data_IF_959534583689
#
_entry.id   IF_959534583689
#
_cell.length_a   1.000
_cell.length_b   1.000
_cell.length_c   1.000
_cell.angle_alpha   90.00
_cell.angle_beta   90.00
_cell.angle_gamma   90.00
#
_symmetry.space_group_name_H-M   'P 1'
#
loop_
_entity.id
_entity.type
_entity.pdbx_description
1 polymer ?
#
# COMPACT_ATOMS: atom_id res chain seq x y z
N UNK A 1 15.96 12.13 14.56
CA UNK A 1 14.17 13.12 14.38
C UNK A 1 13.42 11.81 13.78
N UNK A 2 12.65 11.33 14.78
CA UNK A 2 11.82 9.97 15.04
C UNK A 2 10.37 9.74 13.50
N UNK A 3 10.56 11.05 13.01
CA UNK A 3 9.12 11.20 12.32
C UNK A 3 9.22 10.65 10.87
N UNK A 4 10.29 10.12 10.19
CA UNK A 4 10.66 9.10 9.20
C UNK A 4 10.99 7.62 9.23
N UNK A 5 10.87 7.60 10.86
CA UNK A 5 10.75 6.12 11.50
C UNK A 5 9.74 5.56 11.52
N UNK A 6 8.57 5.90 12.08
CA UNK A 6 7.62 5.03 12.66
C UNK A 6 6.45 6.51 12.54
N UNK A 7 5.23 5.88 12.26
CA UNK A 7 3.80 6.76 12.83
C UNK A 7 3.77 6.87 13.93
N UNK A 8 3.74 6.52 15.32
CA UNK A 8 4.54 6.77 16.62
C UNK A 8 4.54 8.19 16.81
N UNK A 9 5.23 8.80 16.23
CA UNK A 9 4.99 10.08 16.10
C UNK A 9 3.99 10.96 16.85
N UNK A 10 3.05 10.72 15.82
CA UNK A 10 2.02 11.45 16.31
C UNK A 10 1.29 11.08 17.77
N UNK A 11 1.93 10.12 18.37
CA UNK A 11 1.22 10.11 19.90
C UNK A 11 2.27 10.67 20.73
N UNK A 12 3.25 10.88 20.38
CA UNK A 12 4.41 12.45 20.51
C UNK A 12 3.59 13.58 20.68
N UNK A 13 3.28 14.15 19.28
CA UNK A 13 2.92 14.97 19.33
C UNK A 13 1.53 15.07 20.05
N UNK A 14 1.07 14.13 20.23
CA UNK A 14 -0.72 14.19 21.10
C UNK A 14 -0.14 14.57 22.61
N UNK A 15 0.66 14.04 23.27
CA UNK A 15 1.16 14.07 24.29
C UNK A 15 2.01 15.39 24.78
N UNK A 16 2.45 15.86 23.75
CA UNK A 16 2.81 16.88 24.16
C UNK A 16 1.70 18.28 23.57
N UNK A 17 1.19 17.90 22.88
CA UNK A 17 -0.63 18.78 23.49
C UNK A 17 -1.36 18.67 24.50
N UNK A 18 -1.40 17.52 24.72
CA UNK A 18 -1.93 17.25 26.01
C UNK A 18 -1.36 17.67 27.46
N UNK A 19 0.19 18.06 27.56
CA UNK A 19 1.02 18.84 28.64
C UNK A 19 0.57 19.87 28.67
N UNK A 20 0.60 21.10 27.44
CA UNK A 20 0.72 22.25 26.84
C UNK A 20 -0.32 23.34 27.55
N UNK A 21 0.24 23.87 28.98
CA UNK A 21 -1.44 24.33 29.40
C UNK A 21 -1.44 26.26 29.13
N UNK A 22 -1.79 26.92 29.28
CA UNK A 22 -1.49 28.16 29.20
C UNK A 22 0.16 28.40 30.33
N UNK A 23 -0.09 28.23 31.40
CA UNK A 23 0.92 28.50 32.44
C UNK A 23 2.60 27.76 31.77
N UNK A 24 2.46 27.05 30.90
CA UNK A 24 3.68 26.19 30.02
C UNK A 24 3.75 27.07 29.41
N UNK A 25 3.22 27.65 28.00
CA UNK A 25 3.13 28.59 27.21
C UNK A 25 3.96 29.86 28.09
N UNK A 26 3.45 30.60 28.95
CA UNK A 26 3.84 31.57 29.48
C UNK A 26 5.37 31.21 30.33
N UNK A 27 5.70 30.11 30.75
CA UNK A 27 6.69 29.79 31.08
C UNK A 27 7.96 30.16 30.20
N UNK A 28 7.20 29.18 29.06
CA UNK A 28 8.10 29.01 27.93
C UNK A 28 8.26 30.26 27.25
N UNK A 29 7.44 31.42 26.83
CA UNK A 29 7.81 32.43 26.43
C UNK A 29 8.36 33.19 27.50
N UNK A 30 8.51 33.84 28.56
CA UNK A 30 9.31 34.32 29.30
C UNK A 30 10.58 33.57 29.57
N UNK A 31 10.59 32.80 29.13
CA UNK A 31 12.59 31.96 28.95
C UNK A 31 12.83 32.36 27.46
N UNK A 32 12.02 32.14 26.53
CA UNK A 32 12.56 32.58 25.23
C UNK A 32 12.81 34.27 25.38
N UNK A 33 12.03 35.36 25.87
CA UNK A 33 12.39 36.45 26.08
C UNK A 33 13.66 36.49 26.44
N UNK A 34 13.89 35.87 27.78
CA UNK A 34 15.29 36.00 28.57
C UNK A 34 16.24 35.95 27.72
N UNK A 35 16.23 35.12 26.40
CA UNK A 35 17.76 35.28 25.98
C UNK A 35 18.52 36.25 25.23
N UNK A 36 17.13 37.06 24.97
CA UNK A 36 17.67 38.83 24.60
C UNK A 36 18.95 39.37 25.38
N UNK A 37 18.89 38.76 26.81
CA UNK A 37 19.93 39.53 28.03
C UNK A 37 21.01 38.87 28.15
N UNK A 38 21.77 39.28 28.87
CA UNK A 38 23.00 38.99 28.67
C UNK A 38 22.83 37.42 29.44
N UNK A 39 24.00 36.25 28.86
CA UNK A 39 24.21 35.18 29.65
C UNK A 39 25.29 34.91 30.69
N UNK A 40 25.15 35.14 31.81
CA UNK A 40 25.89 35.16 33.00
C UNK A 40 25.74 32.98 33.69
N UNK A 41 26.32 32.93 33.19
CA UNK A 41 26.03 31.10 33.55
C UNK A 41 25.00 30.70 33.23
N UNK A 42 24.12 29.78 34.54
CA UNK A 42 22.61 29.85 34.04
C UNK A 42 21.80 30.83 34.26
N UNK A 43 22.20 32.00 34.23
CA UNK A 43 21.28 33.17 34.44
C UNK A 43 21.34 34.12 33.36
N UNK A 44 20.41 35.30 33.53
CA UNK A 44 19.79 36.07 32.02
C UNK A 44 20.06 37.21 33.33
N UNK A 45 20.57 38.57 32.94
CA UNK A 45 20.90 39.79 33.75
C UNK A 45 20.09 40.77 32.41
N UNK A 46 19.50 41.48 32.89
CA UNK A 46 18.58 42.61 32.58
C UNK A 46 19.44 43.43 32.51
N UNK A 47 20.53 44.15 31.63
CA UNK A 47 21.68 45.42 31.80
C UNK A 47 20.91 46.54 32.32
N UNK A 48 19.29 47.06 31.79
CA UNK A 48 18.92 48.37 31.94
C UNK A 48 18.23 48.33 33.37
N UNK A 49 17.97 47.17 34.09
CA UNK A 49 16.78 47.19 34.90
C UNK A 49 17.75 46.31 35.85
N UNK A 50 18.73 45.64 35.83
CA UNK A 50 19.19 45.19 37.22
C UNK A 50 18.80 43.78 37.21
N UNK A 51 17.79 43.59 36.49
CA UNK A 51 17.24 42.10 36.94
C UNK A 51 17.39 40.90 36.18
N UNK A 52 17.15 39.53 37.38
CA UNK A 52 18.25 38.61 36.98
C UNK A 52 17.15 37.40 36.62
N UNK A 53 17.26 36.84 35.73
CA UNK A 53 16.42 35.38 35.67
C UNK A 53 17.58 34.11 35.47
N UNK A 54 16.71 33.21 36.63
CA UNK A 54 17.50 31.87 36.84
C UNK A 54 17.19 30.85 35.61
N UNK A 55 17.78 30.64 34.59
CA UNK A 55 17.26 29.74 33.53
C UNK A 55 18.24 28.52 32.78
N UNK A 56 18.57 27.74 33.59
CA UNK A 56 19.42 26.71 33.16
C UNK A 56 18.96 25.32 32.01
N UNK A 57 17.53 25.64 31.72
CA UNK A 57 17.33 24.64 30.43
C UNK A 57 15.68 25.24 30.53
N UNK A 58 14.87 24.69 28.62
CA UNK A 58 13.79 24.70 28.34
C UNK A 58 13.02 24.15 29.72
N UNK A 59 12.15 25.30 30.04
CA UNK A 59 10.49 24.86 31.09
C UNK A 59 10.09 23.25 30.58
N UNK A 60 10.58 22.29 30.77
CA UNK A 60 9.34 20.88 30.87
C UNK A 60 8.59 20.71 31.78
N UNK A 61 7.36 19.89 31.18
CA UNK A 61 5.77 19.77 32.23
C UNK A 61 6.46 19.40 33.48
N UNK A 62 7.44 18.57 34.00
CA UNK A 62 7.98 17.86 35.03
C UNK A 62 9.25 17.41 34.52
N UNK A 63 9.94 17.19 35.43
CA UNK A 63 11.18 16.47 35.41
C UNK A 63 11.37 15.13 34.95
N UNK A 64 11.95 15.01 33.72
CA UNK A 64 12.12 13.72 32.70
C UNK A 64 11.16 13.72 32.26
N UNK A 65 10.26 14.52 31.46
CA UNK A 65 8.97 14.56 30.32
C UNK A 65 9.68 13.82 29.77
N UNK A 66 11.02 14.11 29.01
CA UNK A 66 11.17 14.01 27.64
C UNK A 66 11.73 12.17 27.72
N UNK A 67 12.37 12.23 28.99
CA UNK A 67 12.60 10.18 29.08
C UNK A 67 11.71 9.47 29.10
N UNK A 68 10.49 9.98 29.95
CA UNK A 68 9.09 8.99 30.31
C UNK A 68 8.55 8.90 28.95
N UNK A 69 8.05 10.27 28.09
CA UNK A 69 7.45 10.39 26.86
C UNK A 69 8.28 9.10 26.05
N UNK A 70 9.56 9.27 25.87
CA UNK A 70 10.57 8.07 24.84
C UNK A 70 10.59 6.87 25.33
N UNK A 71 10.51 6.42 26.84
CA UNK A 71 10.45 5.05 27.03
C UNK A 71 8.91 4.87 26.87
N UNK A 72 7.38 5.77 27.01
CA UNK A 72 6.53 4.99 26.65
C UNK A 72 5.72 4.63 24.85
N UNK A 73 7.23 5.44 24.25
CA UNK A 73 6.96 4.96 22.97
C UNK A 73 7.98 4.13 22.45
N UNK A 74 8.38 3.51 22.76
CA UNK A 74 9.51 1.98 23.10
C UNK A 74 8.30 0.96 22.61
N UNK A 75 9.11 -0.16 22.23
CA UNK A 75 8.80 -1.28 22.15
C UNK A 75 8.87 -2.15 23.22
N UNK A 76 9.31 -1.72 24.23
CA UNK A 76 9.44 -2.30 25.59
C UNK A 76 8.97 -1.23 27.04
N UNK A 77 8.36 -0.42 26.74
CA UNK A 77 7.81 0.71 27.74
C UNK A 77 7.77 0.14 29.35
N UNK A 78 7.28 -1.05 29.83
CA UNK A 78 7.23 -1.30 30.98
C UNK A 78 8.48 -1.41 31.33
N UNK A 79 9.34 -2.25 30.97
CA UNK A 79 11.01 -1.96 31.23
C UNK A 79 11.40 -0.79 31.17
N UNK A 80 11.58 0.09 30.21
CA UNK A 80 12.49 1.40 29.91
C UNK A 80 11.79 2.18 31.36
N UNK A 81 10.43 2.15 31.55
CA UNK A 81 9.46 3.10 32.61
C UNK A 81 10.76 2.70 34.14
N UNK A 82 10.55 1.32 34.24
CA UNK A 82 11.07 0.56 34.99
C UNK A 82 12.24 1.11 35.80
N UNK A 83 13.08 1.22 34.37
CA UNK A 83 14.69 1.49 34.92
C UNK A 83 14.93 3.43 34.65
N UNK A 84 14.20 3.94 34.19
CA UNK A 84 13.64 5.55 35.09
C UNK A 84 13.54 5.52 36.09
N UNK A 85 12.83 4.39 36.73
CA UNK A 85 13.01 4.54 38.62
C UNK A 85 12.15 6.08 38.61
N UNK A 86 10.79 6.20 38.06
CA UNK A 86 9.96 7.52 38.08
C UNK A 86 9.63 7.47 39.68
N UNK A 87 9.43 8.48 40.13
CA UNK A 87 8.75 8.42 41.23
C UNK A 87 6.96 8.32 41.50
N UNK A 88 6.32 8.94 40.37
CA UNK A 88 5.22 9.36 39.81
C UNK A 88 4.44 7.43 39.63
N UNK A 89 5.29 6.51 39.15
CA UNK A 89 4.58 4.99 39.06
C UNK A 89 4.77 4.76 40.12
N UNK A 90 3.65 3.97 40.58
CA UNK A 90 3.62 2.75 41.04
C UNK A 90 3.24 1.41 40.24
N UNK A 91 3.47 0.47 41.28
CA UNK A 91 3.90 -1.14 40.44
C UNK A 91 2.68 -1.76 39.88
N UNK A 92 1.57 -1.23 40.66
CA UNK A 92 0.24 -1.11 39.80
C UNK A 92 -0.11 -0.48 38.41
N UNK A 93 0.65 0.85 38.42
CA UNK A 93 0.65 1.28 37.55
C UNK A 93 1.20 1.26 36.14
N UNK A 94 2.51 0.20 36.64
CA UNK A 94 3.28 -0.29 35.51
C UNK A 94 2.68 -1.77 35.02
N UNK A 95 1.87 -2.23 35.55
CA UNK A 95 0.87 -3.26 35.04
C UNK A 95 0.00 -3.14 33.50
N UNK A 96 -0.46 -1.50 33.96
CA UNK A 96 -1.12 -1.05 32.11
C UNK A 96 -0.56 -0.47 31.34
N UNK A 97 1.10 -0.60 31.67
CA UNK A 97 2.10 0.08 30.79
C UNK A 97 2.32 -0.88 29.27
N UNK A 98 1.58 -0.49 28.29
CA UNK A 98 1.45 -1.63 27.26
C UNK A 98 2.15 -0.67 25.92
N UNK A 99 2.93 -1.68 24.94
CA UNK A 99 3.66 -0.79 23.76
C UNK A 99 2.23 -0.18 23.05
N UNK A 100 2.15 0.73 22.39
CA UNK A 100 1.57 1.80 21.06
C UNK A 100 1.51 0.72 20.11
N UNK A 101 0.04 0.43 19.45
CA UNK A 101 -0.03 -0.17 18.63
C UNK A 101 -0.91 0.70 18.03
N UNK A 102 -0.88 1.28 16.54
CA UNK A 102 -1.41 2.04 15.46
C UNK A 102 -2.40 1.30 15.16
N UNK A 103 -3.52 2.16 15.23
CA UNK A 103 -4.96 1.52 14.39
C UNK A 103 -5.01 2.41 13.46
N UNK A 104 -5.41 1.46 12.22
CA UNK A 104 -5.39 1.91 10.60
C UNK A 104 -7.01 1.48 10.61
N UNK A 105 -7.75 2.78 9.90
CA UNK A 105 -9.26 2.23 9.23
C UNK A 105 -9.50 1.24 8.12
N UNK A 106 -9.90 0.45 8.44
CA UNK A 106 -10.11 -0.87 7.23
C UNK A 106 -11.03 -0.15 6.13
N UNK A 107 -10.70 -0.64 4.59
CA UNK A 107 -11.00 -0.08 3.26
C UNK A 107 -12.23 -0.74 2.85
N UNK A 108 -13.20 -0.44 3.76
CA UNK A 108 -14.49 -1.29 3.02
C UNK A 108 -15.18 -1.11 1.78
N UNK A 109 -14.99 0.76 1.33
CA UNK A 109 -15.49 0.51 0.21
C UNK A 109 -15.85 -0.25 -0.45
N UNK A 110 -17.05 -0.15 -1.64
CA UNK A 110 -17.26 -0.89 -2.39
C UNK A 110 -16.89 -0.66 -4.00
N UNK A 111 -17.50 0.53 -3.67
CA UNK A 111 -17.35 1.57 -5.05
C UNK A 111 -16.30 2.35 -5.86
N UNK A 112 -16.18 2.25 -6.73
CA UNK A 112 -15.04 2.99 -7.68
C UNK A 112 -15.27 2.31 -9.41
N UNK A 113 -13.82 2.49 -9.80
CA UNK A 113 -13.79 2.34 -11.43
C UNK A 113 -13.96 0.53 -11.61
N UNK A 114 -14.99 -0.10 -12.46
CA UNK A 114 -14.53 -1.48 -13.03
C UNK A 114 -13.66 -1.72 -13.59
N UNK A 115 -12.66 -1.13 -14.23
CA UNK A 115 -11.59 -1.25 -14.74
C UNK A 115 -10.42 0.11 -14.69
N UNK A 116 -9.54 0.00 -15.24
CA UNK A 116 -8.71 0.91 -15.56
C UNK A 116 -9.23 1.81 -16.72
N UNK A 117 -8.40 3.02 -17.06
CA UNK A 117 -9.13 4.24 -18.17
C UNK A 117 -8.64 3.74 -19.50
N UNK A 118 -7.02 3.17 -19.52
CA UNK A 118 -6.40 2.44 -20.58
C UNK A 118 -7.19 1.45 -21.34
N UNK A 119 -7.61 1.21 -22.92
CA UNK A 119 -8.31 0.25 -23.26
C UNK A 119 -7.02 -0.41 -24.12
N UNK A 120 -7.08 -1.88 -24.05
CA UNK A 120 -5.74 -2.26 -24.68
C UNK A 120 -6.30 -2.82 -25.67
N UNK A 121 -5.53 -2.81 -26.99
CA UNK A 121 -6.22 -4.08 -28.25
C UNK A 121 -6.08 -5.54 -27.75
N UNK A 122 -7.00 -6.10 -27.86
CA UNK A 122 -7.14 -8.07 -27.74
C UNK A 122 -6.81 -8.64 -28.92
N UNK A 123 -5.65 -9.22 -28.90
CA UNK A 123 -4.82 -10.23 -30.01
C UNK A 123 -4.72 -11.48 -29.81
N UNK A 124 -5.99 -11.64 -28.60
CA UNK A 124 -5.99 -13.26 -29.01
C UNK A 124 -4.95 -14.10 -27.24
N UNK A 125 -4.89 -14.85 -27.69
CA UNK A 125 -4.40 -15.93 -26.38
C UNK A 125 -2.97 -16.40 -26.55
N UNK A 126 -2.01 -16.27 -26.07
CA UNK A 126 -0.68 -17.30 -25.79
C UNK A 126 -1.09 -18.01 -26.20
N UNK A 127 0.21 -19.22 -26.04
CA UNK A 127 0.04 -20.64 -26.20
C UNK A 127 -0.29 -21.63 -24.74
N UNK A 128 0.17 -20.65 -23.68
CA UNK A 128 -0.90 -20.92 -22.32
C UNK A 128 -2.03 -20.32 -21.75
N UNK A 129 -2.82 -19.90 -22.70
CA UNK A 129 -4.46 -19.12 -22.98
C UNK A 129 -4.53 -17.83 -22.00
N UNK A 130 -3.11 -17.15 -21.34
CA UNK A 130 -3.12 -16.08 -21.62
C UNK A 130 -3.26 -15.08 -22.30
N UNK A 131 -3.60 -14.37 -22.41
CA UNK A 131 -4.29 -12.65 -22.76
C UNK A 131 -2.83 -12.13 -23.15
N UNK A 132 -3.20 -11.97 -24.73
CA UNK A 132 -2.31 -10.88 -25.23
C UNK A 132 -2.83 -9.50 -25.65
N UNK A 133 -2.18 -8.85 -25.43
CA UNK A 133 -2.71 -7.57 -26.17
C UNK A 133 -1.66 -6.28 -26.49
N UNK A 134 -1.76 -5.99 -27.19
CA UNK A 134 -0.93 -4.27 -27.67
C UNK A 134 -1.97 -3.21 -27.49
N UNK A 135 -0.72 -2.25 -27.75
CA UNK A 135 -0.72 -0.75 -27.30
C UNK A 135 -0.59 0.33 -28.33
N UNK A 136 -0.93 1.25 -28.96
CA UNK A 136 -0.01 2.48 -29.35
C UNK A 136 0.53 3.09 -28.83
N UNK A 137 1.68 3.54 -28.87
CA UNK A 137 2.76 4.37 -28.56
C UNK A 137 3.15 5.57 -29.60
N UNK A 138 3.61 6.39 -28.94
CA UNK A 138 4.35 7.55 -29.25
C UNK A 138 5.67 6.92 -29.89
N UNK A 139 6.57 7.49 -30.74
CA UNK A 139 7.81 7.31 -30.96
C UNK A 139 8.65 8.12 -30.15
N UNK A 140 7.97 8.92 -29.71
CA UNK A 140 8.73 9.86 -28.50
C UNK A 140 8.87 9.28 -27.28
N UNK A 141 8.07 8.32 -26.89
CA UNK A 141 8.17 7.64 -26.10
C UNK A 141 8.80 5.96 -26.09
N UNK A 142 9.67 5.85 -27.19
CA UNK A 142 10.43 4.10 -27.26
C UNK A 142 11.83 4.57 -26.82
N UNK A 143 12.25 3.61 -26.42
CA UNK A 143 13.59 2.75 -25.84
C UNK A 143 13.57 1.52 -26.10
N UNK A 144 15.05 1.19 -26.19
CA UNK A 144 15.18 -0.05 -26.95
C UNK A 144 14.27 -1.40 -26.68
N UNK A 145 13.50 -1.53 -25.27
CA UNK A 145 13.33 -2.73 -24.49
C UNK A 145 11.56 -2.80 -25.72
N UNK A 146 11.03 -0.88 -25.61
CA UNK A 146 9.46 -1.00 -26.14
C UNK A 146 9.74 -1.67 -27.85
N UNK A 147 10.95 -0.97 -28.78
CA UNK A 147 11.22 -0.99 -30.01
C UNK A 147 11.19 -3.03 -30.30
N UNK A 148 11.99 -3.23 -29.38
CA UNK A 148 11.97 -5.24 -29.20
C UNK A 148 10.71 -5.98 -29.23
N UNK A 149 9.77 -5.08 -28.67
CA UNK A 149 8.60 -5.49 -28.53
C UNK A 149 7.50 -5.13 -29.36
N UNK A 150 7.80 -4.28 -30.34
CA UNK A 150 7.39 -3.77 -31.80
C UNK A 150 6.83 -5.42 -32.39
N UNK A 151 4.95 -4.66 -32.88
CA UNK A 151 4.11 -5.71 -33.31
C UNK A 151 4.27 -5.88 -34.44
N UNK A 152 4.84 -7.31 -35.35
CA UNK A 152 5.04 -7.16 -37.02
C UNK A 152 6.33 -6.51 -37.11
N UNK A 153 7.72 -6.82 -36.23
CA UNK A 153 9.05 -6.70 -36.65
C UNK A 153 9.45 -7.39 -37.50
N UNK A 154 9.28 -8.49 -37.49
CA UNK A 154 9.52 -9.69 -38.06
C UNK A 154 9.04 -9.77 -39.74
N UNK A 155 7.98 -8.94 -39.85
CA UNK A 155 6.90 -8.48 -41.55
C UNK A 155 7.91 -7.26 -41.95
N UNK A 156 7.61 -6.48 -40.83
CA UNK A 156 8.13 -5.15 -41.34
C UNK A 156 9.17 -4.55 -40.84
N UNK A 157 10.42 -5.15 -41.08
CA UNK A 157 12.14 -5.05 -40.59
C UNK A 157 12.32 -3.51 -40.99
N UNK A 158 11.91 -2.85 -42.25
CA UNK A 158 12.14 -1.23 -42.70
C UNK A 158 11.64 -0.38 -41.51
N UNK A 159 10.56 -0.53 -41.25
CA UNK A 159 10.38 -0.09 -40.21
C UNK A 159 10.72 -0.16 -39.39
N UNK A 160 11.26 -1.01 -38.15
CA UNK A 160 12.09 -1.29 -37.11
C UNK A 160 13.68 -0.95 -37.06
N UNK A 161 14.21 -1.33 -38.14
CA UNK A 161 15.61 -0.99 -38.39
C UNK A 161 15.71 1.07 -38.54
N UNK A 162 14.61 1.52 -39.35
CA UNK A 162 14.86 3.03 -39.38
C UNK A 162 14.37 3.29 -37.78
N UNK A 163 13.81 2.31 -37.60
CA UNK A 163 13.37 3.37 -35.70
C UNK A 163 14.84 2.87 -34.89
N UNK A 164 15.51 2.07 -35.01
CA UNK A 164 16.92 1.90 -34.41
C UNK A 164 17.32 2.42 -35.02
N UNK A 165 18.35 2.32 -35.53
CA UNK A 165 19.23 3.45 -35.97
C UNK A 165 18.61 4.99 -36.02
N UNK A 166 17.77 5.47 -35.61
CA UNK A 166 17.33 6.60 -35.33
C UNK A 166 17.58 6.62 -34.15
N UNK A 167 17.23 5.86 -32.79
CA UNK A 167 17.47 5.71 -31.45
C UNK A 167 19.14 5.64 -31.52
N UNK A 168 19.42 5.25 -32.03
CA UNK A 168 21.17 4.94 -32.02
C UNK A 168 21.29 6.22 -32.38
N UNK A 169 21.31 6.67 -33.37
CA UNK A 169 21.89 8.28 -33.60
C UNK A 169 22.07 9.11 -32.73
N UNK A 170 20.82 8.97 -31.33
CA UNK A 170 20.51 9.93 -30.12
C UNK A 170 20.92 9.15 -28.66
N UNK A 171 21.74 8.14 -28.71
CA UNK A 171 21.84 7.50 -27.83
C UNK A 171 21.06 6.95 -26.70
N UNK A 172 19.53 6.86 -27.59
CA UNK A 172 18.70 6.26 -27.15
C UNK A 172 17.35 7.52 -26.37
N UNK A 173 18.10 8.43 -27.36
CA UNK A 173 16.50 9.69 -25.98
C UNK A 173 15.70 9.58 -27.67
N UNK A 174 14.58 9.18 -27.24
CA UNK A 174 13.59 9.32 -28.27
C UNK A 174 13.06 10.57 -28.37
N UNK A 175 12.78 11.54 -27.31
CA UNK A 175 12.47 13.10 -27.65
C UNK A 175 13.20 13.49 -28.39
N UNK A 176 14.64 13.60 -28.15
CA UNK A 176 15.75 14.17 -29.20
C UNK A 176 15.51 13.59 -30.35
N UNK A 177 15.51 12.01 -30.66
CA UNK A 177 15.46 11.14 -32.44
C UNK A 177 14.23 11.95 -33.12
N UNK A 178 13.23 11.47 -32.35
CA UNK A 178 12.05 11.90 -33.35
C UNK A 178 10.99 13.66 -32.98
N UNK A 179 12.27 14.29 -32.46
CA UNK A 179 11.94 15.52 -32.82
C UNK A 179 11.54 16.12 -33.78
N UNK A 180 12.34 15.60 -35.16
CA UNK A 180 12.08 15.53 -36.71
C UNK A 180 11.61 14.28 -37.04
N UNK A 181 10.49 14.62 -37.77
CA UNK A 181 9.70 13.63 -38.65
C UNK A 181 10.56 12.63 -39.35
N UNK A 182 10.00 11.41 -38.82
CA UNK A 182 10.67 10.21 -39.59
C UNK A 182 9.54 9.88 -40.36
N UNK A 183 10.03 8.80 -41.64
CA UNK A 183 9.04 8.46 -42.47
C UNK A 183 9.46 7.00 -42.89
N UNK A 184 8.64 6.17 -43.42
CA UNK A 184 9.02 4.43 -43.90
C UNK A 184 9.88 4.91 -45.08
N UNK A 185 10.63 4.27 -45.28
CA UNK A 185 11.45 3.98 -46.08
C UNK A 185 10.75 3.02 -47.57
N UNK A 186 10.53 3.25 -48.28
CA UNK A 186 9.91 2.43 -49.49
C UNK A 186 11.10 2.01 -50.34
N UNK A 187 10.99 1.10 -51.15
CA UNK A 187 11.88 0.46 -52.33
C UNK A 187 12.21 0.99 -52.90
N UNK A 188 11.83 1.87 -53.30
CA UNK A 188 12.87 3.12 -54.66
C UNK A 188 13.15 3.96 -53.51
N UNK A 189 13.61 3.88 -52.48
CA UNK A 189 14.36 4.67 -52.09
C UNK A 189 13.73 5.72 -51.00
N UNK A 190 12.39 5.94 -51.65
CA UNK A 190 11.67 7.31 -51.57
C UNK A 190 11.11 7.71 -49.79
N UNK A 191 10.12 8.84 -49.27
CA UNK A 191 10.15 8.51 -48.10
C UNK A 191 8.02 8.09 -48.17
N UNK A 192 8.14 7.17 -47.48
CA UNK A 192 6.48 6.84 -47.47
C UNK A 192 5.89 7.78 -46.52
N UNK A 193 4.87 6.76 -45.83
CA UNK A 193 3.78 7.56 -44.70
C UNK A 193 4.86 8.08 -43.45
N UNK A 194 4.45 8.98 -42.93
CA UNK A 194 5.28 9.38 -41.35
C UNK A 194 5.06 8.25 -40.08
N UNK A 195 6.09 8.38 -39.77
CA UNK A 195 5.62 7.37 -38.40
C UNK A 195 5.68 8.51 -37.04
N UNK A 196 4.44 7.89 -36.74
CA UNK A 196 3.96 9.16 -35.68
C UNK A 196 3.90 7.96 -34.10
N UNK A 197 3.86 6.56 -34.65
CA UNK A 197 3.73 5.89 -33.45
C UNK A 197 3.76 4.45 -33.84
N UNK A 198 4.27 3.37 -33.22
CA UNK A 198 4.07 2.11 -33.26
C UNK A 198 3.40 1.27 -32.37
N UNK A 199 2.41 0.30 -32.61
CA UNK A 199 2.38 -0.84 -31.83
C UNK A 199 3.25 -1.78 -30.89
N UNK A 200 3.09 -1.35 -29.83
CA UNK A 200 4.05 -2.86 -29.15
C UNK A 200 3.17 -3.58 -28.58
N UNK A 201 3.41 -4.65 -28.30
CA UNK A 201 2.94 -5.97 -27.32
C UNK A 201 3.00 -5.69 -26.04
N UNK A 202 2.41 -6.33 -25.30
CA UNK A 202 2.19 -6.19 -23.55
C UNK A 202 2.86 -7.25 -22.84
N UNK A 203 3.40 -7.54 -21.66
CA UNK A 203 3.11 -8.57 -20.99
C UNK A 203 1.89 -9.13 -21.20
N UNK A 204 1.87 -10.71 -21.38
CA UNK A 204 0.49 -11.61 -21.04
C UNK A 204 -0.05 -11.45 -19.75
N UNK A 205 -1.18 -11.21 -20.13
CA UNK A 205 -1.97 -11.00 -18.63
C UNK A 205 -3.14 -12.37 -18.29
N UNK A 206 -3.63 -12.52 -16.85
CA UNK A 206 -4.32 -13.61 -16.54
C UNK A 206 -5.41 -13.38 -16.46
N UNK A 207 -5.65 -11.91 -16.88
CA UNK A 207 -7.29 -11.70 -16.47
C UNK A 207 -7.30 -10.39 -16.78
N UNK A 208 -8.11 -9.91 -16.72
CA UNK A 208 -9.19 -8.63 -17.34
C UNK A 208 -10.22 -8.22 -17.67
N UNK A 209 -10.45 -6.82 -17.58
CA UNK A 209 -12.43 -6.25 -18.58
C UNK A 209 -12.21 -6.34 -19.71
N UNK A 210 -12.83 -7.26 -20.47
CA UNK A 210 -13.51 -6.77 -22.37
C UNK A 210 -14.61 -5.87 -21.96
N UNK A 211 -13.74 -4.60 -22.76
CA UNK A 211 -15.00 -3.48 -23.27
C UNK A 211 -14.30 -2.71 -24.52
N UNK A 212 -15.84 -2.29 -25.49
CA UNK A 212 -15.10 -1.59 -26.37
C UNK A 212 -14.24 -2.77 -27.72
N UNK A 213 -14.48 -3.90 -27.60
CA UNK A 213 -13.20 -4.63 -28.99
C UNK A 213 -11.99 -5.10 -27.92
N UNK A 214 -11.83 -4.22 -26.68
CA UNK A 214 -10.50 -4.20 -26.53
C UNK A 214 -10.44 -4.86 -24.74
N UNK A 215 -9.22 -4.97 -24.19
CA UNK A 215 -9.04 -4.89 -22.64
C UNK A 215 -8.57 -3.72 -21.98
N UNK A 216 -9.71 -3.88 -20.68
CA UNK A 216 -9.09 -2.98 -19.53
C UNK A 216 -8.20 -3.84 -18.43
N UNK A 217 -7.43 -3.26 -17.85
CA UNK A 217 -6.95 -3.65 -16.02
C UNK A 217 -7.90 -3.88 -15.53
N UNK A 218 -8.17 -4.46 -14.16
CA UNK A 218 -8.90 -4.86 -12.99
C UNK A 218 -9.22 -3.34 -12.65
N UNK A 219 -10.61 -2.37 -12.33
CA UNK A 219 -10.18 -1.81 -11.12
C UNK A 219 -9.59 -2.26 -9.82
N UNK A 220 -10.27 -1.53 -8.93
CA UNK A 220 -9.63 -1.61 -7.64
C UNK A 220 -10.20 -3.15 -6.98
N UNK A 221 -9.64 -3.65 -6.89
CA UNK A 221 -9.24 -5.29 -5.84
C UNK A 221 -10.32 -4.62 -4.46
N UNK A 222 -11.59 -4.81 -4.16
CA UNK A 222 -12.05 -5.02 -2.93
C UNK A 222 -11.45 -5.36 -1.63
N UNK A 223 -11.29 -6.75 -1.79
CA UNK A 223 -11.35 -7.73 -0.99
C UNK A 223 -10.69 -8.63 -1.62
N UNK A 224 -10.04 -9.65 -0.60
CA UNK A 224 -9.56 -11.35 -0.88
C UNK A 224 -10.30 -11.88 -0.35
N UNK A 225 -11.22 -13.13 -0.62
CA UNK A 225 -12.22 -13.97 0.25
C UNK A 225 -11.03 -15.25 0.46
N UNK A 226 -11.26 -15.55 1.44
CA UNK A 226 -9.83 -17.29 1.83
C UNK A 226 -10.69 -18.16 2.22
N UNK A 227 -10.33 -19.23 2.01
CA UNK A 227 -11.05 -20.31 1.81
C UNK A 227 -9.92 -21.55 1.86
N UNK A 228 -10.15 -22.18 2.66
CA UNK A 228 -9.70 -23.24 3.29
C UNK A 228 -10.14 -25.10 2.58
N UNK A 229 -9.22 -25.66 2.38
CA UNK A 229 -9.42 -27.57 1.54
C UNK A 229 -8.06 -28.13 2.30
N UNK A 230 -7.80 -29.55 2.58
CA UNK A 230 -7.00 -30.01 3.07
C UNK A 230 -6.12 -29.58 3.73
N UNK A 231 -6.07 -28.42 4.28
CA UNK A 231 -5.00 -27.11 5.37
C UNK A 231 -4.15 -26.44 4.76
N UNK A 232 -4.89 -26.27 3.89
CA UNK A 232 -4.48 -25.25 2.66
C UNK A 232 -5.62 -23.86 2.26
N UNK A 233 -4.90 -23.19 2.04
CA UNK A 233 -5.47 -21.70 1.87
C UNK A 233 -5.78 -21.03 0.69
N UNK A 234 -6.60 -20.88 0.07
CA UNK A 234 -7.52 -20.20 -1.32
C UNK A 234 -8.01 -18.98 -1.18
N UNK A 235 -7.27 -17.86 -2.26
CA UNK A 235 -7.56 -16.78 -2.36
C UNK A 235 -8.37 -16.36 -3.41
N UNK A 236 -9.66 -15.77 -3.28
CA UNK A 236 -10.38 -15.57 -4.81
C UNK A 236 -10.64 -13.84 -4.18
N UNK A 237 -10.03 -13.69 -5.41
CA UNK A 237 -10.45 -11.88 -5.36
C UNK A 237 -11.24 -11.28 -5.82
N UNK A 238 -11.69 -10.16 -4.98
CA UNK A 238 -12.96 -9.56 -5.38
C UNK A 238 -13.14 -8.35 -5.95
N UNK A 239 -13.14 -8.29 -7.20
CA UNK A 239 -13.28 -6.53 -7.41
C UNK A 239 -14.43 -5.80 -7.69
N UNK A 240 -14.53 -4.51 -8.07
CA UNK A 240 -15.21 -3.58 -8.15
C UNK A 240 -16.69 -4.21 -9.20
N UNK A 241 -15.87 -4.42 -10.26
CA UNK A 241 -16.87 -4.99 -11.74
C UNK A 241 -17.47 -6.03 -10.92
N UNK A 242 -17.20 -7.17 -9.86
CA UNK A 242 -18.19 -8.14 -9.49
C UNK A 242 -19.11 -7.85 -8.33
N UNK A 243 -19.33 -6.23 -7.94
CA UNK A 243 -20.16 -5.61 -7.21
C UNK A 243 -21.56 -5.87 -8.01
N UNK A 244 -21.27 -5.63 -9.44
CA UNK A 244 -22.66 -5.32 -9.71
C UNK A 244 -23.09 -6.88 -10.92
N UNK A 245 -22.08 -7.82 -10.49
CA UNK A 245 -22.96 -9.02 -11.23
C UNK A 245 -23.60 -9.57 -10.20
N UNK A 246 -24.42 -10.69 -10.77
CA UNK A 246 -24.85 -11.93 -10.07
C UNK A 246 -24.33 -12.66 -9.29
N UNK A 247 -23.95 -13.05 -7.93
CA UNK A 247 -23.44 -13.60 -7.48
C UNK A 247 -21.53 -13.04 -6.99
N UNK A 248 -20.89 -13.94 -5.73
CA UNK A 248 -19.59 -13.77 -5.90
C UNK A 248 -19.10 -14.19 -6.61
N UNK A 249 -17.58 -13.82 -7.05
CA UNK A 249 -16.93 -14.89 -7.54
C UNK A 249 -16.63 -15.94 -7.39
N UNK A 250 -15.59 -16.71 -7.75
CA UNK A 250 -15.62 -18.26 -6.74
C UNK A 250 -14.35 -18.75 -7.61
N UNK A 251 -13.28 -18.22 -8.35
CA UNK A 251 -12.54 -18.38 -8.54
C UNK A 251 -11.03 -18.20 -7.86
N UNK A 252 -10.35 -19.11 -7.23
CA UNK A 252 -9.29 -19.19 -6.41
C UNK A 252 -8.39 -18.92 -7.42
N UNK A 253 -7.16 -18.17 -6.84
CA UNK A 253 -5.70 -18.03 -8.09
C UNK A 253 -5.01 -19.47 -7.93
N UNK A 254 -4.61 -19.77 -9.32
CA UNK A 254 -3.59 -20.83 -9.20
C UNK A 254 -2.24 -19.93 -9.99
N UNK A 255 -1.12 -19.85 -9.66
CA UNK A 255 0.23 -19.12 -9.92
C UNK A 255 0.51 -19.25 -11.45
N UNK A 256 0.37 -18.56 -12.05
CA UNK A 256 0.92 -18.19 -13.79
C UNK A 256 -0.06 -18.99 -14.58
N UNK A 257 -1.41 -19.00 -14.09
CA UNK A 257 -2.00 -19.60 -15.32
C UNK A 257 -3.46 -18.49 -15.60
N UNK A 258 -3.73 -18.54 -16.45
CA UNK A 258 -5.15 -17.44 -16.85
C UNK A 258 -6.41 -17.90 -15.69
N UNK A 259 -6.79 -17.15 -15.88
CA UNK A 259 -8.21 -17.03 -14.56
C UNK A 259 -9.15 -17.88 -15.23
N UNK A 260 -9.65 -18.85 -16.56
CA UNK A 260 -9.94 -19.66 -16.91
C UNK A 260 -9.22 -21.27 -16.71
N UNK A 261 -8.25 -21.34 -15.83
CA UNK A 261 -7.46 -22.46 -15.27
C UNK A 261 -7.44 -22.56 -13.53
N UNK A 262 -7.79 -21.33 -13.07
CA UNK A 262 -7.99 -21.09 -11.53
C UNK A 262 -9.03 -22.27 -10.93
N UNK A 263 -8.66 -22.31 -9.78
CA UNK A 263 -9.62 -23.88 -8.91
C UNK A 263 -10.66 -23.33 -8.65
N UNK A 264 -12.00 -23.60 -8.98
CA UNK A 264 -13.36 -23.60 -9.07
C UNK A 264 -13.50 -23.94 -7.82
N UNK A 265 -14.24 -22.95 -6.70
CA UNK A 265 -14.46 -23.24 -5.25
C UNK A 265 -15.69 -23.61 -5.24
N UNK A 266 -16.43 -24.94 -4.73
CA UNK A 266 -17.72 -25.52 -4.44
C UNK A 266 -17.40 -25.93 -3.16
N UNK A 267 -18.68 -26.42 -2.75
CA UNK A 267 -19.14 -27.13 -1.12
C UNK A 267 -17.89 -27.82 -0.54
N UNK A 268 -17.10 -28.38 -1.19
CA UNK A 268 -15.87 -28.69 -0.48
C UNK A 268 -14.73 -28.01 0.36
N UNK A 269 -14.65 -26.76 -0.11
CA UNK A 269 -14.52 -25.83 0.55
C UNK A 269 -14.74 -24.94 1.62
N UNK A 270 -13.65 -24.46 2.94
CA UNK A 270 -14.51 -23.91 4.02
C UNK A 270 -14.06 -22.62 3.68
N UNK A 271 -15.43 -21.43 3.57
CA UNK A 271 -14.64 -19.89 4.01
C UNK A 271 -13.86 -19.56 5.25
N UNK A 272 -12.92 -19.10 5.20
CA UNK A 272 -12.71 -18.27 6.30
C UNK A 272 -13.17 -17.14 6.84
N UNK A 273 -12.94 -16.13 6.00
CA UNK A 273 -13.46 -14.87 6.35
C UNK A 273 -12.58 -13.94 5.15
N UNK A 274 -13.12 -12.61 4.91
CA UNK A 274 -13.02 -11.40 4.07
C UNK A 274 -11.47 -10.83 4.43
N UNK A 275 -10.37 -10.42 3.95
CA UNK A 275 -10.12 -9.45 4.26
C UNK A 275 -9.58 -8.30 2.96
N UNK A 276 -10.04 -6.96 3.88
CA UNK A 276 -10.23 -6.13 3.55
C UNK A 276 -8.73 -4.78 3.33
N UNK A 277 -8.35 -3.83 2.29
CA UNK A 277 -7.05 -3.23 2.77
C UNK A 277 -7.11 -2.21 4.32
N UNK A 278 -6.34 -1.97 4.24
CA UNK A 278 -5.97 -2.04 6.31
C UNK A 278 -6.88 -2.90 7.36
N UNK A 279 -7.13 -4.28 7.13
CA UNK A 279 -7.06 -5.35 8.12
C UNK A 279 -6.36 -6.07 8.81
N UNK A 280 -6.39 -5.90 9.92
CA UNK A 280 -5.18 -6.34 10.77
C UNK A 280 -5.14 -8.05 10.51
N UNK A 281 -4.01 -8.76 10.34
CA UNK A 281 -3.80 -10.18 10.04
C UNK A 281 -2.51 -10.69 10.54
N UNK A 282 -2.65 -11.89 11.48
CA UNK A 282 -1.47 -12.72 11.85
C UNK A 282 -1.05 -14.08 10.86
N UNK A 283 0.11 -14.27 10.06
CA UNK A 283 0.18 -15.33 9.68
C UNK A 283 1.45 -15.97 10.41
N UNK A 284 1.44 -16.94 9.87
CA UNK A 284 2.60 -18.35 10.20
C UNK A 284 3.04 -19.27 9.38
N UNK A 285 4.41 -18.81 8.71
CA UNK A 285 4.38 -19.27 7.69
C UNK A 285 6.33 -20.52 7.94
N UNK A 286 6.62 -21.50 7.41
CA UNK A 286 7.62 -21.88 7.12
C UNK A 286 8.75 -21.09 6.64
N UNK A 287 9.85 -20.94 7.29
CA UNK A 287 11.06 -20.08 6.19
C UNK A 287 12.26 -21.09 6.80
N UNK A 288 12.64 -21.99 5.99
CA UNK A 288 13.62 -22.89 5.81
C UNK A 288 12.69 -24.44 7.40
N UNK A 289 13.68 -24.37 8.27
CA UNK A 289 13.12 -25.41 9.16
C UNK A 289 12.18 -24.13 10.25
N UNK A 290 12.80 -23.16 10.34
CA UNK A 290 11.78 -22.49 11.28
C UNK A 290 10.49 -21.93 11.04
N UNK A 291 9.76 -21.84 12.05
CA UNK A 291 8.52 -20.61 11.84
C UNK A 291 8.52 -19.17 11.94
N UNK A 292 7.92 -18.28 11.14
CA UNK A 292 8.02 -17.43 11.01
C UNK A 292 6.51 -16.71 11.24
N UNK A 293 6.33 -15.85 12.27
CA UNK A 293 4.48 -15.13 12.42
C UNK A 293 4.90 -13.99 11.94
N UNK A 294 4.08 -13.31 11.24
CA UNK A 294 3.96 -12.12 10.73
C UNK A 294 2.60 -11.78 11.19
N UNK A 295 3.01 -10.04 11.73
CA UNK A 295 1.48 -9.60 12.15
C UNK A 295 1.58 -8.22 11.42
N UNK A 296 0.63 -7.60 11.02
CA UNK A 296 0.30 -6.66 10.25
C UNK A 296 -0.92 -6.43 9.56
N UNK A 297 -1.20 -5.18 8.93
CA UNK A 297 -1.96 -4.66 8.36
C UNK A 297 -2.33 -5.34 6.73
N UNK A 298 -2.98 -5.74 6.38
CA UNK A 298 -3.26 -6.51 4.87
C UNK A 298 -3.55 -4.97 3.97
N UNK A 299 -2.24 -4.72 2.66
CA UNK A 299 -2.04 -4.23 1.65
C UNK A 299 -2.82 -4.54 0.85
N UNK A 300 -2.84 -5.28 -0.18
CA UNK A 300 -2.89 -6.29 -0.89
C UNK A 300 -2.57 -7.29 -1.41
N UNK A 301 -3.57 -8.34 -2.69
CA UNK A 301 -2.50 -9.06 -3.39
C UNK A 301 -2.77 -9.06 -4.80
N UNK A 302 -1.63 -9.87 -4.99
CA UNK A 302 -0.83 -10.21 -6.42
C UNK A 302 -1.50 -11.49 -7.12
N UNK A 303 -2.70 -11.15 -8.01
CA UNK A 303 -3.47 -11.99 -8.68
C UNK A 303 -2.45 -12.98 -9.80
N UNK A 304 -1.36 -12.50 -10.28
CA UNK A 304 -0.95 -13.46 -10.80
C UNK A 304 -0.02 -14.58 -10.42
N UNK A 305 -0.18 -14.19 -8.92
CA UNK A 305 0.74 -15.74 -7.84
C UNK A 305 -0.02 -15.93 -6.38
N UNK A 306 -0.84 -15.41 -6.10
CA UNK A 306 -1.88 -15.86 -4.91
C UNK A 306 -0.87 -15.07 -4.06
N UNK A 307 0.43 -13.92 -4.03
CA UNK A 307 0.88 -13.77 -3.13
C UNK A 307 0.33 -12.08 -2.53
N UNK A 308 0.03 -11.97 -1.16
CA UNK A 308 -0.41 -10.96 -0.28
C UNK A 308 1.11 -10.08 0.06
N UNK A 309 0.28 -8.88 0.31
CA UNK A 309 1.55 -7.44 0.79
C UNK A 309 0.50 -7.63 2.23
N UNK A 310 1.92 -7.42 3.03
CA UNK A 310 1.37 -6.83 4.59
C UNK A 310 2.32 -5.65 5.12
N UNK A 311 1.96 -4.34 5.84
CA UNK A 311 2.53 -3.61 6.56
C UNK A 311 2.86 -3.98 7.91
N UNK A 312 3.45 -3.52 8.76
CA UNK A 312 3.68 -3.24 10.16
C UNK A 312 2.70 -2.15 10.68
N UNK A 313 2.15 -2.22 11.90
CA UNK A 313 1.17 -1.59 12.10
C UNK A 313 1.38 0.22 12.05
N UNK A 314 2.67 0.42 13.11
CA UNK A 314 3.46 1.77 11.98
C UNK A 314 4.32 2.61 11.10
N UNK A 315 3.69 1.34 9.96
CA UNK A 315 5.04 1.77 8.44
C UNK A 315 6.02 1.62 9.06
N UNK A 316 7.19 0.68 9.92
CA UNK A 316 8.25 0.71 10.25
C UNK A 316 8.65 -0.33 8.82
N UNK A 317 7.98 -1.43 8.71
CA UNK A 317 8.46 -2.46 8.11
C UNK A 317 6.87 -2.89 7.13
N UNK A 318 7.40 -3.59 5.68
CA UNK A 318 6.52 -4.20 4.93
C UNK A 318 7.06 -5.14 4.55
N UNK A 319 6.34 -6.39 4.13
CA UNK A 319 6.40 -7.32 3.65
C UNK A 319 5.72 -7.79 2.33
N UNK A 320 5.99 -7.88 1.34
CA UNK A 320 5.60 -8.76 0.20
C UNK A 320 5.75 -10.26 0.16
N UNK A 321 5.35 -10.43 -1.32
CA UNK A 321 5.41 -12.18 -1.98
C UNK A 321 5.08 -12.88 -0.56
N UNK A 322 4.34 -13.10 0.32
CA UNK A 322 3.51 -13.67 0.88
C UNK A 322 3.20 -15.06 -0.07
N UNK A 323 3.33 -15.87 0.07
CA UNK A 323 2.52 -17.24 -0.40
C UNK A 323 1.55 -17.53 0.98
N UNK A 324 -0.03 -17.83 0.63
CA UNK A 324 -0.81 -17.87 1.43
C UNK A 324 -1.33 -19.36 1.35
N UNK A 325 -0.96 -20.25 0.37
CA UNK A 325 -1.56 -21.48 -0.13
C UNK A 325 -1.23 -22.60 1.13
N UNK A 326 0.46 -22.17 1.72
CA UNK A 326 0.92 -23.41 2.41
C UNK A 326 1.54 -23.20 4.14
N UNK A 327 0.35 -21.50 4.04
CA UNK A 327 0.71 -20.85 5.84
C UNK A 327 0.23 -21.98 6.68
N UNK A 328 1.47 -21.88 7.53
CA UNK A 328 0.18 -23.15 9.30
C UNK A 328 -0.87 -22.38 9.85
N UNK A 329 -0.76 -20.95 9.87
CA UNK A 329 -2.15 -20.41 10.32
C UNK A 329 -2.52 -19.20 9.62
N UNK A 330 -3.49 -18.52 9.67
CA UNK A 330 -4.20 -17.52 8.98
C UNK A 330 -5.40 -16.72 9.64
N UNK A 331 -4.97 -16.01 10.71
CA UNK A 331 -6.08 -15.53 11.64
C UNK A 331 -5.92 -13.64 11.32
N UNK A 332 -7.47 -13.44 11.18
CA UNK A 332 -7.99 -12.17 11.05
C UNK A 332 -8.44 -11.40 12.51
N UNK A 333 -8.01 -10.16 12.79
CA UNK A 333 -8.29 -9.14 13.95
C UNK A 333 -9.15 -8.54 13.19
N UNK A 334 -10.13 -7.85 14.45
CA UNK A 334 -10.46 -6.65 14.34
C UNK A 334 -9.58 -5.71 15.28
N UNK A 335 -9.30 -4.46 15.05
CA UNK A 335 -8.80 -3.26 15.98
C UNK A 335 -9.53 -2.20 16.40
N UNK A 336 -9.92 -2.05 17.30
CA UNK A 336 -10.33 -0.63 17.64
C UNK A 336 -9.65 0.70 17.17
N UNK A 337 -10.29 1.84 17.58
CA UNK A 337 -10.21 3.18 17.20
C UNK A 337 -8.53 3.31 18.17
N UNK A 338 -8.37 2.61 19.64
CA UNK A 338 -7.19 2.74 20.10
C UNK A 338 -6.37 2.18 20.31
N UNK A 339 -6.26 0.96 19.28
CA UNK A 339 -5.54 -0.08 19.13
C UNK A 339 -5.88 -1.36 19.48
N UNK A 340 -6.72 -1.59 20.35
CA UNK A 340 -7.21 -3.15 21.16
C UNK A 340 -7.16 -3.82 19.79
N UNK A 341 -6.76 -5.23 20.07
CA UNK A 341 -7.01 -6.62 19.02
C UNK A 341 -7.33 -7.25 19.63
N UNK A 342 -8.78 -8.23 18.75
CA UNK A 342 -9.72 -8.86 19.14
C UNK A 342 -9.78 -9.94 17.90
N UNK A 343 -9.24 -11.01 18.24
CA UNK A 343 -9.18 -12.15 16.87
C UNK A 343 -10.69 -12.34 16.50
N UNK A 344 -10.53 -12.74 14.93
CA UNK A 344 -12.25 -13.16 14.20
C UNK A 344 -12.25 -14.54 14.75
N UNK A 345 -12.89 -14.89 15.15
CA UNK A 345 -13.37 -16.72 15.40
C UNK A 345 -13.97 -17.36 13.55
N UNK A 346 -14.59 -16.71 13.27
CA UNK A 346 -15.51 -16.76 11.80
C UNK A 346 -15.97 -15.31 11.70
N UNK A 347 -16.58 -15.94 10.23
CA UNK A 347 -17.10 -14.81 9.58
C UNK A 347 -18.30 -15.80 8.32
N UNK A 348 -19.14 -15.00 8.07
CA UNK A 348 -19.95 -15.40 7.01
C UNK A 348 -19.48 -14.53 5.64
N UNK A 349 -19.71 -15.90 4.32
CA UNK A 349 -18.87 -15.16 3.15
C UNK A 349 -20.69 -14.22 2.97
N UNK A 350 -20.12 -12.62 3.04
CA UNK A 350 -21.28 -11.73 2.57
C UNK A 350 -21.82 -11.28 0.94
N UNK A 351 -22.24 -11.56 0.34
CA UNK A 351 -22.49 -10.55 -1.16
C UNK A 351 -22.76 -9.03 -1.07
N UNK A 352 -22.85 -8.34 -2.25
CA UNK A 352 -23.00 -7.04 -2.41
C UNK A 352 -24.12 -6.61 -2.31
N UNK A 353 -25.00 -7.82 -2.49
CA UNK A 353 -26.63 -7.40 -2.83
C UNK A 353 -27.56 -6.91 -2.01
N UNK A 354 -27.05 -7.11 -0.77
CA UNK A 354 -27.66 -6.75 0.68
C UNK A 354 -28.00 -4.92 1.07
N UNK A 355 -27.11 -4.08 0.28
CA UNK A 355 -27.47 -2.94 0.10
C UNK A 355 -28.30 -2.39 -1.01
N UNK A 356 -29.17 -2.75 -1.46
CA UNK A 356 -30.20 -1.96 -2.64
C UNK A 356 -31.37 -1.76 -1.87
N UNK A 357 -31.62 -2.38 -0.18
CA UNK A 357 -32.86 -3.18 -0.01
C UNK A 357 -33.07 -1.45 1.32
N UNK A 358 -32.08 -0.55 1.61
CA UNK A 358 -32.11 0.29 2.58
C UNK A 358 -31.30 1.95 1.93
N UNK A 359 -32.42 1.79 0.34
CA UNK A 359 -32.14 3.04 -0.20
C UNK A 359 -33.86 3.51 -0.60
N UNK A 360 -35.00 2.53 -1.04
CA UNK A 360 -35.52 3.30 -1.55
C UNK A 360 -36.22 4.08 0.05
N UNK A 361 -35.89 4.72 -0.11
CA UNK A 361 -36.92 6.27 0.69
C UNK A 361 -38.10 6.03 -0.05
N UNK A 362 -39.14 6.05 1.39
CA UNK A 362 -40.58 6.16 0.56
C UNK A 362 -41.19 7.31 0.16
N UNK A 363 -41.12 7.22 -0.72
CA UNK A 363 -41.84 7.72 -2.02
C UNK A 363 -43.36 7.45 -2.44
N UNK A 364 -43.63 7.62 -0.86
CA UNK A 364 -45.72 7.09 -1.44
C UNK A 364 -46.64 8.54 -0.94
N UNK A 365 -47.42 8.65 -1.73
CA UNK A 365 -48.35 10.12 -2.01
C UNK A 365 -48.31 11.25 -1.41
#
# INVERSE_FOLDING_TARGET
>A
KIREESDKHHALDAAVVAVTSRAMIQKIANFLSWKQFRKAGDMYVDEETGEVFYAKKIPQPWEGFSQELMARLSENPRENIRKLNLPSYSNEDLSFVRPIFVSRMPRRKVTGPAHEETVRRFEGYDEKGMIKTSKKISITELNYDKLEQMVGKESDPAVYNTLKQRLDEFDGNAKKAFASPVYKPKKDGSNGSQIKGIRIWEKPASGGVRINNGIADNGRMIRIDIFEKDKKYYIVPVYTKDVVKDGLPDKAIVPKKPESLWIQIDDSFSFKFSVYPNELIEITRKKGKEEETLFGYYIGCNRNDGSIEIEEHDSSKSYGSIGVRNLKTFKKYNVDILGNKNPIKGEKRIGFSQRNHNRTCNTEN
#
